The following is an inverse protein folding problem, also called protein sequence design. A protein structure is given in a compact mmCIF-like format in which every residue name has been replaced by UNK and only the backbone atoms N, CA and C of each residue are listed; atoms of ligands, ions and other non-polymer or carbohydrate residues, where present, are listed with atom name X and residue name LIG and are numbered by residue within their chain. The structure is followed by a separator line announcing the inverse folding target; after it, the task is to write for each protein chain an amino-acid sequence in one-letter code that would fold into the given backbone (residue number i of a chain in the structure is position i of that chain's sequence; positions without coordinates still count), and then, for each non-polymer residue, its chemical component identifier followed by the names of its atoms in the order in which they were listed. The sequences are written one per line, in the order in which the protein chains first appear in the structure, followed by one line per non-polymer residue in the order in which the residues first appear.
data_IF_544880001353
#
_entry.id   IF_544880001353
#
_cell.length_a   1.000
_cell.length_b   1.000
_cell.length_c   1.000
_cell.angle_alpha   90.00
_cell.angle_beta   90.00
_cell.angle_gamma   90.00
#
_symmetry.space_group_name_H-M   'P 1'
#
loop_
_entity.id
_entity.type
_entity.pdbx_description
1 polymer ?
#
# COMPACT_ATOMS: atom_id res chain seq x y z
N UNK A 1 -3.16 15.82 -15.49
CA UNK A 1 -1.59 14.51 -15.21
C UNK A 1 -2.38 13.72 -15.37
N UNK A 2 -2.72 12.25 -16.27
CA UNK A 2 -3.43 11.01 -15.97
C UNK A 2 -2.66 10.22 -14.76
N UNK A 3 -3.55 9.81 -13.77
CA UNK A 3 -3.03 9.59 -12.80
C UNK A 3 -1.94 7.64 -12.62
N UNK A 4 -3.05 6.91 -13.93
CA UNK A 4 -2.06 6.21 -14.01
C UNK A 4 -0.78 6.27 -14.48
N UNK A 5 -0.28 7.16 -15.15
CA UNK A 5 1.05 7.14 -15.95
C UNK A 5 2.00 7.34 -14.50
N UNK A 6 1.41 8.55 -13.59
CA UNK A 6 1.90 8.65 -12.32
C UNK A 6 2.38 7.80 -11.40
N UNK A 7 1.00 6.23 -11.30
CA UNK A 7 1.41 5.05 -10.44
C UNK A 7 2.23 4.22 -11.40
N UNK A 8 2.54 4.24 -12.61
CA UNK A 8 3.38 3.22 -13.62
C UNK A 8 4.64 3.82 -12.85
N UNK A 9 4.95 5.39 -13.34
CA UNK A 9 6.26 5.94 -12.93
C UNK A 9 6.54 5.57 -12.32
N UNK A 10 5.82 5.77 -10.79
CA UNK A 10 6.20 5.44 -9.22
C UNK A 10 6.53 3.64 -9.49
N UNK A 11 5.96 3.17 -9.26
CA UNK A 11 6.28 1.45 -9.64
C UNK A 11 7.63 1.14 -10.34
N UNK A 12 8.14 2.07 -11.09
CA UNK A 12 9.06 1.82 -12.48
C UNK A 12 10.08 2.33 -11.69
N UNK A 13 10.02 3.19 -10.97
CA UNK A 13 11.26 3.62 -10.16
C UNK A 13 11.22 3.02 -8.51
N UNK A 14 10.48 2.59 -8.32
CA UNK A 14 10.53 1.31 -6.97
C UNK A 14 11.29 0.54 -7.62
N UNK A 15 11.08 -0.21 -8.36
CA UNK A 15 11.53 -1.82 -8.90
C UNK A 15 12.92 -0.80 -9.85
N UNK A 16 13.10 0.08 -10.06
CA UNK A 16 14.84 0.14 -10.39
C UNK A 16 15.24 0.23 -9.15
N UNK A 17 14.91 1.39 -8.34
CA UNK A 17 15.37 1.50 -6.64
C UNK A 17 15.60 0.21 -5.90
N UNK A 18 14.80 -0.79 -5.94
CA UNK A 18 15.13 -2.20 -5.50
C UNK A 18 16.27 -3.06 -6.08
N UNK A 19 16.05 -3.18 -7.49
CA UNK A 19 17.14 -3.82 -8.09
C UNK A 19 18.22 -3.00 -7.77
N UNK A 20 18.55 -1.96 -8.03
CA UNK A 20 19.66 -0.91 -7.90
C UNK A 20 20.46 -1.39 -6.31
N UNK A 21 19.58 -1.32 -5.16
CA UNK A 21 19.79 -1.95 -4.02
C UNK A 21 20.42 -3.47 -3.80
N UNK A 22 20.02 -4.26 -4.57
CA UNK A 22 20.34 -5.56 -4.60
C UNK A 22 21.46 -5.69 -5.36
N UNK A 23 21.61 -4.82 -6.35
CA UNK A 23 23.14 -5.27 -7.05
C UNK A 23 24.46 -4.04 -6.51
N UNK A 24 24.18 -3.13 -5.88
CA UNK A 24 25.29 -2.56 -5.18
C UNK A 24 25.25 -2.94 -3.62
N UNK A 25 25.23 -3.40 -2.76
CA UNK A 25 25.06 -3.83 -1.56
C UNK A 25 26.21 -3.09 -0.57
N UNK A 26 27.76 -3.42 -1.37
CA UNK A 26 28.58 -2.81 -0.87
C UNK A 26 28.91 -0.97 -0.62
N UNK A 27 28.46 -0.96 -1.86
CA UNK A 27 28.36 0.77 -1.73
C UNK A 27 26.99 1.41 -0.90
N UNK A 28 26.24 1.02 -1.21
CA UNK A 28 25.02 1.15 0.08
C UNK A 28 25.38 1.05 1.70
N UNK A 29 26.07 -0.08 2.06
CA UNK A 29 26.34 -0.25 3.28
C UNK A 29 27.19 0.76 3.56
N UNK A 30 29.00 1.06 2.84
CA UNK A 30 29.40 2.02 3.25
C UNK A 30 29.21 3.56 3.51
N UNK A 31 28.27 3.80 2.64
CA UNK A 31 26.86 4.90 2.99
C UNK A 31 26.46 5.21 4.22
N UNK A 32 25.62 3.67 4.63
CA UNK A 32 24.96 3.56 5.51
C UNK A 32 25.53 2.92 7.42
N UNK A 33 27.03 2.96 7.24
CA UNK A 33 27.76 2.80 8.14
C UNK A 33 27.81 3.93 9.10
N UNK A 34 27.64 5.32 8.23
CA UNK A 34 27.32 6.38 9.23
C UNK A 34 26.58 6.43 10.26
N UNK A 35 26.33 6.04 11.71
CA UNK A 35 25.70 6.05 12.69
C UNK A 35 24.51 6.82 12.57
N UNK A 36 24.85 8.49 12.04
CA UNK A 36 23.74 9.53 11.92
C UNK A 36 22.87 8.85 10.87
N UNK A 37 23.30 8.06 9.65
CA UNK A 37 22.32 7.74 7.95
C UNK A 37 21.16 6.67 9.05
N UNK A 38 21.74 5.95 9.47
CA UNK A 38 20.89 4.73 10.31
C UNK A 38 19.53 5.25 10.65
N UNK A 39 19.85 5.96 11.85
CA UNK A 39 18.90 6.66 12.51
C UNK A 39 17.87 7.65 11.40
N UNK A 40 18.05 8.18 10.64
CA UNK A 40 17.61 9.14 9.92
C UNK A 40 16.62 8.27 9.16
N UNK A 41 17.02 7.09 8.48
CA UNK A 41 16.41 6.26 7.70
C UNK A 41 15.51 5.23 7.90
N UNK A 42 15.90 5.24 9.32
CA UNK A 42 14.72 4.62 10.60
C UNK A 42 13.53 5.04 10.66
N UNK A 43 13.96 6.38 11.20
CA UNK A 43 12.75 7.67 11.06
C UNK A 43 12.20 7.49 10.05
N UNK A 44 12.83 7.83 8.82
CA UNK A 44 12.21 8.07 7.48
C UNK A 44 10.79 6.23 7.27
N UNK A 45 11.26 5.48 7.95
CA UNK A 45 10.68 3.98 7.54
C UNK A 45 9.88 4.05 8.73
N UNK A 46 9.57 4.55 9.36
CA UNK A 46 8.72 4.10 10.78
C UNK A 46 7.47 5.51 10.46
N UNK A 47 8.22 6.51 9.88
CA UNK A 47 6.86 7.84 9.77
C UNK A 47 6.48 6.93 8.32
N UNK A 48 6.99 6.85 7.64
CA UNK A 48 6.42 6.51 6.22
C UNK A 48 5.15 5.63 6.43
N UNK A 49 6.15 4.11 6.95
CA UNK A 49 4.78 3.16 7.13
C UNK A 49 3.58 2.97 8.01
N UNK A 50 3.94 3.81 9.00
CA UNK A 50 2.69 4.70 10.17
C UNK A 50 1.80 5.14 9.12
N UNK A 51 2.34 6.41 8.29
CA UNK A 51 1.15 7.39 7.96
C UNK A 51 0.67 6.79 6.96
N UNK A 52 1.12 5.61 6.04
CA UNK A 52 0.73 5.00 4.97
C UNK A 52 -0.22 4.04 6.23
N UNK A 53 -0.27 3.41 6.57
CA UNK A 53 -0.69 2.43 7.48
C UNK A 53 -2.51 3.51 8.48
N UNK A 54 -2.08 4.40 8.51
CA UNK A 54 -3.30 5.04 9.32
C UNK A 54 -4.17 5.73 7.87
N UNK A 55 -3.58 6.13 6.58
CA UNK A 55 -4.05 6.77 5.65
C UNK A 55 -5.15 5.26 4.84
N UNK A 56 -4.63 3.92 4.97
CA UNK A 56 -4.91 3.16 4.22
C UNK A 56 -6.56 2.63 5.32
N UNK A 57 -6.07 2.86 6.76
CA UNK A 57 -7.19 2.42 7.44
C UNK A 57 -8.39 3.46 7.57
N UNK A 58 -7.73 4.91 7.58
CA UNK A 58 -9.16 6.35 7.71
C UNK A 58 -9.69 6.17 6.67
N UNK A 59 -9.10 5.56 5.33
CA UNK A 59 -9.42 6.06 4.30
C UNK A 59 -10.77 4.84 4.21
N UNK A 60 -10.44 3.57 4.41
CA UNK A 60 -11.63 2.33 4.50
C UNK A 60 -12.49 2.96 5.50
N UNK A 61 -12.64 3.46 6.22
CA UNK A 61 -13.30 4.10 7.56
C UNK A 61 -14.12 5.36 7.11
N UNK A 62 -13.64 6.10 5.80
CA UNK A 62 -14.41 7.16 5.44
C UNK A 62 -15.31 6.39 3.83
N UNK A 63 -14.86 5.77 3.60
CA UNK A 63 -15.70 4.74 2.54
C UNK A 63 -16.62 3.95 3.25
N UNK A 64 -16.62 3.28 4.43
CA UNK A 64 -17.78 2.60 5.12
C UNK A 64 -18.67 3.80 5.24
N UNK A 65 -18.23 4.77 5.78
CA UNK A 65 -19.22 6.05 6.02
C UNK A 65 -19.81 6.96 5.08
N UNK A 66 -18.96 6.87 3.88
CA UNK A 66 -19.78 7.56 2.97
C UNK A 66 -21.01 6.47 2.28
N UNK A 67 -20.75 5.03 2.15
CA UNK A 67 -21.92 4.05 1.76
C UNK A 67 -22.84 3.88 2.94
N UNK A 68 -22.86 4.17 3.97
CA UNK A 68 -24.25 4.45 5.04
C UNK A 68 -25.35 5.33 4.90
N UNK A 69 -24.61 6.33 3.84
CA UNK A 69 -25.42 7.33 3.39
C UNK A 69 -26.16 7.48 1.70
N UNK A 70 -26.28 6.36 1.28
CA UNK A 70 -26.70 6.07 0.26
C UNK A 70 -26.99 6.99 -1.13
N UNK A 71 -26.51 7.98 -0.90
CA UNK A 71 -26.43 9.68 -1.42
C UNK A 71 -25.34 9.04 -2.61
N UNK A 72 -25.27 9.21 -3.89
CA UNK A 72 -24.49 9.22 -5.11
C UNK A 72 -23.47 10.23 -4.85
N UNK A 73 -24.14 11.14 -4.48
CA UNK A 73 -22.37 12.76 -4.54
C UNK A 73 -21.59 12.41 -3.26
N UNK A 74 -22.19 12.15 -2.29
CA UNK A 74 -21.18 11.58 -0.81
C UNK A 74 -19.97 10.49 -1.41
N UNK A 75 -20.69 9.34 -2.25
CA UNK A 75 -20.19 7.99 -2.52
C UNK A 75 -19.06 8.82 -3.12
N UNK A 76 -19.11 9.10 -4.67
CA UNK A 76 -18.54 9.57 -5.36
C UNK A 76 -17.48 11.18 -5.02
N UNK A 77 -17.70 11.99 -3.92
CA UNK A 77 -17.22 12.51 -3.37
C UNK A 77 -15.59 11.75 -2.53
N UNK A 78 -16.60 10.77 -1.94
CA UNK A 78 -15.27 10.62 -0.91
C UNK A 78 -14.38 9.04 -1.55
N UNK A 79 -14.80 8.35 -2.43
CA UNK A 79 -13.72 7.71 -3.47
C UNK A 79 -13.02 8.57 -4.43
N UNK A 80 -13.55 9.47 -5.07
CA UNK A 80 -12.40 10.74 -5.36
C UNK A 80 -11.37 11.13 -5.06
N UNK A 81 -11.76 11.45 -3.37
CA UNK A 81 -10.93 12.42 -2.15
C UNK A 81 -9.91 11.00 -1.84
N UNK A 82 -10.02 9.52 -1.92
CA UNK A 82 -9.51 8.44 -1.32
C UNK A 82 -8.59 8.30 -2.17
N UNK A 83 -9.40 8.17 -3.88
CA UNK A 83 -8.58 7.70 -4.50
C UNK A 83 -7.74 8.74 -4.66
N UNK A 84 -7.91 10.12 -4.74
CA UNK A 84 -6.39 11.04 -5.10
C UNK A 84 -5.51 11.10 -3.57
N UNK A 85 -5.91 10.78 -2.52
CA UNK A 85 -5.07 10.69 -1.58
C UNK A 85 -4.04 9.18 -1.66
N UNK A 86 -4.68 8.24 -2.15
CA UNK A 86 -3.59 7.24 -2.50
C UNK A 86 -2.85 7.44 -3.46
N UNK A 87 -3.26 8.07 -4.60
CA UNK A 87 -2.25 8.04 -5.57
C UNK A 87 -1.24 9.44 -5.61
N UNK A 88 -1.55 10.14 -4.39
CA UNK A 88 -0.25 11.25 -4.42
C UNK A 88 0.44 11.21 -3.02
N UNK A 89 -0.31 10.50 -1.69
CA UNK A 89 0.09 10.68 -0.66
C UNK A 89 0.81 8.75 -0.18
N UNK A 90 -0.12 8.05 -0.32
CA UNK A 90 0.40 6.54 -0.11
C UNK A 90 1.00 5.97 -1.10
N UNK A 91 1.17 6.41 -2.50
CA UNK A 91 2.32 6.11 -3.39
C UNK A 91 3.33 6.61 -2.91
N UNK A 92 3.85 7.81 -2.35
CA UNK A 92 4.99 8.14 -1.46
C UNK A 92 5.28 7.68 -0.86
N UNK A 93 4.59 7.41 0.50
CA UNK A 93 4.83 7.08 1.40
C UNK A 93 5.09 5.38 1.22
N UNK A 94 4.58 4.61 0.45
CA UNK A 94 4.89 3.50 0.12
C UNK A 94 6.76 3.39 -0.58
N UNK A 95 6.86 4.26 -1.52
CA UNK A 95 8.29 3.82 -1.89
C UNK A 95 9.26 4.55 -0.28
N UNK A 96 8.73 5.50 0.18
CA UNK A 96 10.26 5.84 1.14
C UNK A 96 9.48 4.86 2.49
N UNK A 97 8.49 3.93 2.66
CA UNK A 97 9.00 2.81 3.22
C UNK A 97 9.70 1.19 2.91
N UNK A 98 9.58 0.74 1.35
CA UNK A 98 10.15 0.07 0.66
C UNK A 98 11.82 0.39 0.46
N UNK A 99 12.19 1.73 0.38
CA UNK A 99 13.32 2.10 0.25
C UNK A 99 14.22 2.28 1.15
N UNK A 100 13.87 2.92 2.34
CA UNK A 100 14.11 2.55 3.59
C UNK A 100 14.31 1.39 4.67
N UNK A 101 13.41 0.38 4.44
CA UNK A 101 13.34 -0.94 4.41
C UNK A 101 14.17 -1.80 4.02
N UNK A 102 14.28 -2.02 2.70
CA UNK A 102 15.53 -2.35 1.96
C UNK A 102 17.05 -2.16 2.42
N UNK A 103 17.30 -0.46 2.51
CA UNK A 103 18.33 -0.14 3.27
C UNK A 103 18.43 -0.59 4.85
N UNK A 104 17.39 -0.47 5.40
CA UNK A 104 17.57 -1.10 6.99
C UNK A 104 18.10 -2.91 6.88
N UNK A 105 17.64 -3.10 6.04
CA UNK A 105 17.75 -4.82 5.60
C UNK A 105 18.83 -5.59 5.67
N UNK A 106 19.48 -4.49 4.61
CA UNK A 106 21.16 -4.49 4.13
C UNK A 106 22.46 -4.37 5.00
N UNK A 107 21.98 -3.56 6.49
CA UNK A 107 22.58 -3.78 7.66
C UNK A 107 22.25 -4.70 8.49
N UNK A 108 20.88 -5.32 8.56
CA UNK A 108 20.64 -6.37 8.98
C UNK A 108 20.87 -7.60 9.12
N UNK A 109 21.71 -8.21 7.56
CA UNK A 109 21.88 -9.24 6.76
C UNK A 109 21.44 -9.57 6.03
N UNK A 110 20.93 -10.93 5.48
CA UNK A 110 20.41 -11.20 4.05
C UNK A 110 18.72 -11.47 4.68
N UNK A 111 18.11 -10.29 4.28
CA UNK A 111 16.20 -10.24 5.07
C UNK A 111 15.55 -11.63 4.59
N UNK A 112 15.96 -12.66 3.61
CA UNK A 112 15.48 -13.89 3.39
C UNK A 112 15.88 -15.13 4.43
N UNK A 113 16.26 -14.82 5.05
CA UNK A 113 17.29 -15.51 6.44
C UNK A 113 16.11 -15.23 7.89
N UNK A 114 15.82 -13.85 7.38
CA UNK A 114 15.31 -13.66 8.67
C UNK A 114 13.52 -13.75 8.46
N UNK A 115 12.79 -14.47 9.44
CA UNK A 115 11.53 -14.79 9.14
C UNK A 115 10.75 -13.43 9.45
N UNK A 116 10.42 -13.06 10.59
CA UNK A 116 9.70 -12.16 10.50
C UNK A 116 10.14 -10.47 9.52
N UNK A 117 10.90 -10.61 9.03
CA UNK A 117 11.96 -9.78 7.76
C UNK A 117 10.64 -10.15 6.51
N UNK A 118 11.34 -11.22 6.05
CA UNK A 118 10.91 -11.72 4.73
C UNK A 118 9.01 -12.12 4.81
N UNK A 119 8.92 -12.66 5.78
CA UNK A 119 7.36 -12.40 5.74
C UNK A 119 6.75 -11.23 5.78
N UNK A 120 6.89 -10.31 6.66
CA UNK A 120 6.56 -8.87 6.53
C UNK A 120 6.95 -8.31 4.92
N UNK A 121 7.68 -8.27 4.08
CA UNK A 121 7.85 -8.12 2.71
C UNK A 121 7.12 -8.71 1.72
N UNK A 122 6.76 -10.06 2.05
CA UNK A 122 5.52 -10.67 1.06
C UNK A 122 4.32 -10.40 1.70
N UNK A 123 3.92 -10.30 3.03
CA UNK A 123 2.74 -9.89 3.39
C UNK A 123 2.34 -8.44 2.67
N UNK A 124 3.26 -7.31 2.24
CA UNK A 124 3.27 -5.93 2.06
C UNK A 124 3.25 -6.49 0.66
N UNK A 125 3.98 -7.21 -0.09
CA UNK A 125 3.93 -6.97 -1.73
C UNK A 125 2.14 -7.85 -1.85
N UNK A 126 1.77 -8.53 -1.00
CA UNK A 126 0.44 -9.28 -1.39
C UNK A 126 -0.78 -8.06 -1.37
N UNK A 127 -0.56 -7.53 -0.18
CA UNK A 127 -1.63 -5.98 0.07
C UNK A 127 -1.61 -5.19 -0.96
N UNK A 128 -0.33 -4.74 -1.43
CA UNK A 128 -0.28 -3.94 -2.51
C UNK A 128 -0.76 -4.77 -3.95
N UNK A 129 -1.03 -6.32 -4.32
CA UNK A 129 -1.43 -6.58 -5.06
C UNK A 129 -2.92 -6.56 -5.07
N UNK A 130 -3.21 -6.72 -3.86
CA UNK A 130 -4.84 -6.84 -3.48
C UNK A 130 -5.31 -5.63 -4.10
N UNK A 131 -4.44 -4.01 -3.49
CA UNK A 131 -4.90 -3.11 -3.45
C UNK A 131 -4.87 -2.85 -5.24
N UNK A 132 -3.93 -2.80 -5.98
CA UNK A 132 -3.79 -2.69 -7.23
C UNK A 132 -4.90 -3.07 -8.40
N UNK A 133 -5.21 -4.67 -8.14
CA UNK A 133 -5.97 -5.65 -8.56
C UNK A 133 -7.68 -5.09 -8.02
N UNK A 134 -7.70 -4.15 -7.16
CA UNK A 134 -9.63 -4.00 -6.31
C UNK A 134 -9.64 -2.49 -6.48
N UNK A 135 -8.55 -1.62 -6.49
CA UNK A 135 -8.58 0.27 -7.17
C UNK A 135 -9.06 0.04 -8.31
N UNK A 136 -8.24 -0.06 -9.29
CA UNK A 136 -7.87 0.16 -11.01
C UNK A 136 -9.54 -0.55 -11.57
N UNK A 137 -9.75 -1.37 -11.23
CA UNK A 137 -11.00 -2.14 -12.08
C UNK A 137 -12.08 -1.04 -11.43
N UNK A 138 -12.00 -1.19 -10.15
CA UNK A 138 -13.59 -0.42 -9.67
C UNK A 138 -14.12 0.76 -10.10
N UNK A 139 -12.24 1.38 -10.39
CA UNK A 139 -12.68 3.01 -10.65
C UNK A 139 -13.08 2.82 -12.22
N UNK A 140 -12.86 2.08 -12.95
CA UNK A 140 -13.41 2.02 -14.56
C UNK A 140 -14.87 1.26 -14.63
N UNK A 141 -15.14 0.53 -13.92
CA UNK A 141 -16.76 0.19 -13.59
C UNK A 141 -17.39 1.17 -12.87
N UNK A 142 -16.82 2.06 -12.23
CA UNK A 142 -17.90 3.34 -11.30
C UNK A 142 -17.77 4.09 -12.69
N UNK A 143 -17.31 4.61 -13.01
CA UNK A 143 -17.40 5.55 -14.05
C UNK A 143 -18.15 4.98 -15.17
N UNK A 144 -18.01 3.92 -15.56
CA UNK A 144 -18.71 3.24 -17.31
C UNK A 144 -20.17 2.90 -16.49
N UNK A 145 -20.24 2.67 -15.21
CA UNK A 145 -21.61 2.69 -14.85
C UNK A 145 -22.67 3.63 -14.59
N UNK A 146 -21.72 4.57 -14.21
CA UNK A 146 -22.55 6.03 -13.79
C UNK A 146 -22.58 6.97 -15.34
N UNK A 147 -21.55 6.55 -16.19
CA UNK A 147 -22.74 6.84 -17.96
C UNK A 147 -23.44 6.77 -17.87
N UNK A 148 -23.97 5.51 -17.56
CA UNK A 148 -24.90 4.79 -17.69
C UNK A 148 -26.59 4.79 -17.41
N UNK A 149 -26.55 5.88 -16.03
CA UNK A 149 -27.19 5.81 -15.11
C UNK A 149 -27.75 7.30 -14.79
N UNK A 150 -29.45 7.58 -15.09
CA UNK A 150 -29.80 8.98 -15.26
C UNK A 150 -29.09 9.84 -14.41
N UNK A 151 -28.61 10.90 -15.04
CA UNK A 151 -27.92 11.84 -13.87
C UNK A 151 -28.99 13.07 -12.96
N UNK A 152 -29.87 12.40 -13.29
CA UNK A 152 -31.19 13.62 -11.89
C UNK A 152 -31.31 12.30 -11.22
N UNK A 153 -31.25 10.78 -10.80
CA UNK A 153 -31.03 10.01 -9.66
C UNK A 153 -30.25 10.22 -8.30
N UNK A 154 -30.80 10.75 -7.54
CA UNK A 154 -30.36 11.29 -6.10
C UNK A 154 -29.39 10.27 -5.80
N UNK A 155 -29.83 8.35 -5.63
CA UNK A 155 -29.54 7.32 -5.40
C UNK A 155 -28.58 6.93 -6.47
N UNK A 156 -27.67 5.69 -6.03
CA UNK A 156 -26.47 5.33 -6.47
C UNK A 156 -27.77 4.00 -6.73
N UNK A 157 -27.56 3.29 -8.28
CA UNK A 157 -28.15 2.06 -8.66
C UNK A 157 -27.18 0.96 -7.68
N UNK A 158 -28.39 -0.03 -7.06
CA UNK A 158 -28.33 -1.03 -6.13
C UNK A 158 -26.96 -1.78 -6.46
N UNK A 159 -26.95 -2.13 -7.97
CA UNK A 159 -25.67 -2.90 -8.58
C UNK A 159 -24.57 -2.77 -8.44
N UNK A 160 -24.15 -0.90 -8.37
CA UNK A 160 -23.08 -0.47 -8.18
C UNK A 160 -22.60 -0.55 -6.46
N UNK A 161 -23.86 -0.38 -5.76
CA UNK A 161 -23.59 -0.06 -4.54
C UNK A 161 -23.03 -1.64 -3.94
N UNK A 162 -23.50 -2.75 -4.79
CA UNK A 162 -23.02 -4.11 -3.86
C UNK A 162 -21.76 -4.24 -4.30
N UNK A 163 -21.49 -3.83 -6.15
CA UNK A 163 -19.78 -3.94 -6.15
C UNK A 163 -19.35 -2.70 -5.03
N UNK A 164 -19.12 -1.80 -4.97
CA UNK A 164 -18.69 -1.21 -3.98
C UNK A 164 -18.64 -1.63 -2.98
N UNK A 165 -19.32 -2.24 -1.77
CA UNK A 165 -19.69 -3.37 -0.73
C UNK A 165 -18.57 -4.41 -1.00
N UNK A 166 -18.66 -5.26 -1.86
CA UNK A 166 -17.89 -5.71 -2.66
C UNK A 166 -16.22 -5.54 -2.86
N UNK A 167 -15.49 -4.13 -3.00
CA UNK A 167 -14.62 -3.67 -2.88
C UNK A 167 -14.16 -3.52 -1.69
N UNK A 168 -15.09 -2.81 -0.87
CA UNK A 168 -14.54 -3.12 0.67
C UNK A 168 -14.02 -4.50 1.49
N UNK A 169 -14.74 -5.54 0.83
CA UNK A 169 -14.50 -6.85 1.42
C UNK A 169 -12.92 -6.90 1.07
N UNK A 170 -12.94 -6.27 -0.16
CA UNK A 170 -11.44 -6.67 -0.98
C UNK A 170 -10.41 -5.94 -0.43
N UNK A 171 -10.50 -4.87 -0.37
CA UNK A 171 -9.86 -3.87 0.63
C UNK A 171 -9.55 -4.18 1.67
N UNK A 172 -10.11 -5.03 2.51
CA UNK A 172 -10.21 -5.54 4.38
C UNK A 172 -9.16 -6.84 3.56
N UNK A 173 -8.81 -7.31 2.96
CA UNK A 173 -7.73 -8.63 2.56
C UNK A 173 -6.51 -7.59 2.17
N UNK A 174 -6.65 -6.43 1.73
CA UNK A 174 -5.09 -5.70 1.39
C UNK A 174 -4.97 -4.64 3.03
N UNK A 175 -5.51 -4.26 3.95
CA UNK A 175 -5.14 -3.74 4.85
C UNK A 175 -5.23 -4.81 5.97
N UNK A 176 -5.66 -5.99 6.05
CA UNK A 176 -5.48 -7.15 7.49
C UNK A 176 -3.67 -7.40 7.03
N UNK A 177 -3.33 -7.63 5.83
CA UNK A 177 -1.60 -7.71 5.83
C UNK A 177 -0.83 -6.66 6.54
N UNK A 178 -1.13 -5.66 6.04
CA UNK A 178 -0.66 -4.44 6.53
C UNK A 178 -0.51 -4.29 8.10
N UNK A 179 -1.39 -5.27 8.79
CA UNK A 179 -1.70 -4.37 10.39
C UNK A 179 -0.70 -5.72 11.06
N UNK A 180 -0.70 -7.04 10.20
CA UNK A 180 0.22 -8.20 10.42
C UNK A 180 1.73 -8.21 10.30
N UNK A 181 2.19 -6.80 9.32
CA UNK A 181 3.24 -6.45 8.85
C UNK A 181 3.40 -5.61 10.21
N UNK A 182 3.24 -4.53 10.64
CA UNK A 182 2.98 -3.93 11.53
C UNK A 182 3.80 -4.47 13.31
N UNK A 183 2.89 -5.41 13.39
CA UNK A 183 3.11 -6.16 14.24
C UNK A 183 4.04 -7.01 14.54
N UNK A 184 4.65 -7.77 13.20
CA UNK A 184 5.59 -8.31 13.17
C UNK A 184 7.10 -7.29 13.27
N UNK A 185 7.08 -5.77 12.83
CA UNK A 185 8.09 -4.90 12.56
C UNK A 185 8.25 -4.58 14.13
N UNK A 186 7.34 -4.31 15.15
CA UNK A 186 7.17 -4.47 16.38
C UNK A 186 7.81 -5.44 17.62
N UNK A 187 7.02 -6.71 17.34
CA UNK A 187 6.83 -7.74 17.88
C UNK A 187 8.36 -8.48 17.79
N UNK A 188 8.75 -8.59 16.18
CA UNK A 188 9.77 -9.30 15.49
C UNK A 188 10.16 -10.88 16.15
N UNK A 189 9.12 -11.54 15.95
CA UNK A 189 9.20 -12.80 16.03
C UNK A 189 9.84 -13.87 15.65
N UNK A 190 10.70 -14.77 16.29
CA UNK A 190 11.66 -15.83 15.93
C UNK A 190 10.44 -16.57 14.94
N UNK A 191 10.65 -16.40 13.48
CA UNK A 191 9.87 -17.28 12.94
C UNK A 191 10.93 -18.10 11.80
N UNK A 192 10.47 -19.19 11.23
CA UNK A 192 10.90 -19.80 10.07
C UNK A 192 11.04 -19.06 8.66
N UNK A 193 11.93 -18.60 8.22
CA UNK A 193 12.27 -17.69 7.37
C UNK A 193 11.81 -18.06 6.13
N UNK A 194 11.27 -17.54 5.22
CA UNK A 194 10.28 -17.96 3.79
C UNK A 194 11.15 -18.72 3.22
N UNK A 195 12.10 -18.47 2.59
CA UNK A 195 13.52 -18.95 1.82
C UNK A 195 13.32 -20.73 2.45
N UNK A 196 13.24 -20.80 3.51
CA UNK A 196 13.38 -22.80 4.03
C UNK A 196 11.73 -22.72 4.17
N UNK A 197 10.76 -22.30 3.65
CA UNK A 197 9.08 -23.09 3.42
C UNK A 197 9.19 -24.23 2.69
N UNK A 198 9.58 -23.99 1.76
CA UNK A 198 9.82 -24.97 0.78
C UNK A 198 10.79 -25.91 0.37
N UNK A 199 11.34 -25.96 1.50
CA UNK A 199 12.78 -27.18 1.93
C UNK A 199 11.92 -28.16 2.89
#
# INVERSE_FOLDING_TARGET
MNTKTILLSLLILMAIMITAALLFPQGLQSFLYRPSMYRHILFVHIAAATLFFANAVIGMVWEIRSLTTRKREIILHTYRTVSWLDARISTVLIILSVISGIMLSVLKGNMWEIGWLSLSLVLFLFSGVVWIASDIPTQYTLKKRLEQSDPQDPDLPEHVMNLLKLRLWISLGGVIPLLVVFLLMVYKPDLRPVALWFQ
#
